data_IF_305616744197
#
_entry.id   IF_305616744197
#
_cell.length_a   1.000
_cell.length_b   1.000
_cell.length_c   1.000
_cell.angle_alpha   90.00
_cell.angle_beta   90.00
_cell.angle_gamma   90.00
#
_symmetry.space_group_name_H-M   'P 1'
#
loop_
_entity.id
_entity.type
_entity.pdbx_description
1 polymer ?
#
# COMPACT_ATOMS: atom_id res chain seq x y z
N UNK A 1 9.32 -28.78 23.86
CA UNK A 1 7.80 -28.58 22.86
C UNK A 1 6.89 -27.87 23.19
N UNK A 2 7.37 -26.30 23.86
CA UNK A 2 6.93 -25.57 24.83
C UNK A 2 7.01 -23.83 24.68
N UNK A 3 8.09 -23.93 23.22
CA UNK A 3 8.55 -22.78 22.85
C UNK A 3 7.43 -22.27 21.54
N UNK A 4 6.68 -23.03 21.26
CA UNK A 4 5.94 -23.08 19.70
C UNK A 4 4.26 -22.38 21.01
N UNK A 5 3.93 -22.84 21.46
CA UNK A 5 2.55 -22.75 22.39
C UNK A 5 2.70 -21.10 22.85
N UNK A 6 3.90 -20.66 23.39
CA UNK A 6 3.95 -19.09 24.21
C UNK A 6 4.03 -17.92 23.09
N UNK A 7 3.98 -18.20 21.90
CA UNK A 7 4.23 -17.47 20.11
C UNK A 7 2.37 -17.40 19.84
N UNK A 8 1.73 -17.58 20.28
CA UNK A 8 -0.20 -18.32 20.19
C UNK A 8 -1.15 -17.21 21.04
N UNK A 9 -0.16 -17.22 22.40
CA UNK A 9 -1.04 -16.24 23.70
C UNK A 9 0.11 -15.08 23.45
N UNK A 10 1.23 -14.35 23.62
CA UNK A 10 1.79 -13.21 22.94
C UNK A 10 1.60 -13.18 21.79
N UNK A 11 0.73 -12.27 21.09
CA UNK A 11 0.70 -12.10 19.83
C UNK A 11 2.05 -10.93 19.68
N UNK A 12 2.85 -11.49 19.18
CA UNK A 12 4.29 -10.97 18.87
C UNK A 12 3.97 -10.15 17.37
N UNK A 13 3.25 -9.35 17.96
CA UNK A 13 3.31 -8.22 16.58
C UNK A 13 4.50 -7.34 17.07
N UNK A 14 5.87 -7.73 16.92
CA UNK A 14 6.59 -7.12 16.39
C UNK A 14 6.22 -6.81 15.19
N UNK A 15 6.18 -5.20 14.87
CA UNK A 15 5.66 -4.25 14.22
C UNK A 15 7.00 -3.63 13.32
N UNK A 16 8.26 -3.98 13.74
CA UNK A 16 9.31 -4.63 13.13
C UNK A 16 9.32 -5.63 12.19
N UNK A 17 9.03 -7.00 12.53
CA UNK A 17 9.45 -7.90 11.54
C UNK A 17 8.97 -7.97 10.02
N UNK A 18 9.73 -7.82 9.79
CA UNK A 18 9.09 -7.31 8.08
C UNK A 18 8.38 -8.28 7.01
N UNK A 19 8.53 -9.79 7.89
CA UNK A 19 7.71 -10.78 7.43
C UNK A 19 6.31 -10.34 7.86
N UNK A 20 5.69 -9.81 9.03
CA UNK A 20 4.95 -9.45 9.75
C UNK A 20 3.68 -8.73 8.99
N UNK A 21 3.02 -8.72 8.10
CA UNK A 21 2.10 -8.03 7.22
C UNK A 21 0.79 -8.39 7.32
N UNK A 22 0.47 -8.95 8.92
CA UNK A 22 -0.91 -8.38 9.53
C UNK A 22 -1.42 -7.26 9.34
N UNK A 23 -0.50 -6.34 10.16
CA UNK A 23 -0.95 -5.33 10.46
C UNK A 23 -1.49 -4.37 9.23
N UNK A 24 -1.33 -4.64 7.66
CA UNK A 24 -1.39 -4.04 6.48
C UNK A 24 -2.73 -4.09 6.00
N UNK A 25 -3.75 -2.84 6.39
CA UNK A 25 -4.83 -3.39 6.05
C UNK A 25 -5.60 -1.92 4.64
N UNK A 26 -4.74 -1.29 4.46
CA UNK A 26 -4.67 -0.54 3.44
C UNK A 26 -3.39 -0.85 2.77
N UNK A 27 -2.93 0.58 1.75
CA UNK A 27 -1.69 0.88 1.09
C UNK A 27 -1.07 1.68 2.20
N UNK A 28 -1.96 2.59 3.03
CA UNK A 28 -1.02 3.76 3.87
C UNK A 28 -0.23 2.97 4.79
N UNK A 29 -0.54 2.09 5.76
CA UNK A 29 -0.42 1.08 6.65
C UNK A 29 1.02 0.61 5.96
N UNK A 30 1.42 0.31 4.79
CA UNK A 30 2.44 0.15 4.36
C UNK A 30 3.49 1.21 4.16
N UNK A 31 3.09 2.52 3.81
CA UNK A 31 3.91 3.53 3.56
C UNK A 31 4.30 4.02 4.89
N UNK A 32 3.54 4.37 5.94
CA UNK A 32 3.59 4.51 7.45
C UNK A 32 5.15 3.21 8.40
N UNK A 33 4.86 2.06 7.58
CA UNK A 33 5.96 1.48 8.13
C UNK A 33 7.27 1.52 7.93
N UNK A 34 7.29 2.32 6.16
CA UNK A 34 8.84 2.52 5.93
C UNK A 34 8.84 3.36 6.22
N UNK A 35 8.31 4.53 6.82
CA UNK A 35 8.50 5.73 7.50
C UNK A 35 9.07 5.48 9.06
N UNK A 36 8.37 4.88 9.41
CA UNK A 36 8.77 4.05 10.94
C UNK A 36 10.48 3.30 11.18
N UNK A 37 10.33 2.44 9.74
CA UNK A 37 11.94 1.67 9.81
C UNK A 37 12.38 2.81 9.78
N UNK A 38 12.88 3.36 8.81
CA UNK A 38 13.59 4.81 8.36
C UNK A 38 13.96 5.43 9.85
N UNK A 39 13.15 5.69 10.42
CA UNK A 39 13.37 6.48 12.54
C UNK A 39 13.85 5.42 13.30
N UNK A 40 13.52 4.51 13.10
CA UNK A 40 14.21 3.44 14.08
C UNK A 40 15.25 2.40 13.94
N UNK A 41 15.97 2.20 12.56
CA UNK A 41 16.68 1.44 12.33
C UNK A 41 18.31 2.53 12.71
N UNK A 42 19.12 1.43 13.42
CA UNK A 42 20.58 2.06 13.61
C UNK A 42 21.66 1.61 12.58
N UNK A 43 21.26 0.68 11.24
CA UNK A 43 22.11 0.26 10.65
C UNK A 43 21.88 1.47 9.19
N UNK A 44 23.17 1.95 8.85
CA UNK A 44 22.86 3.53 7.87
C UNK A 44 22.65 2.26 6.52
N UNK A 45 22.40 0.98 6.29
CA UNK A 45 22.58 0.29 4.97
C UNK A 45 20.89 0.13 4.99
N UNK A 46 20.38 0.06 6.34
CA UNK A 46 18.86 -0.25 6.63
C UNK A 46 18.22 1.10 6.74
N UNK A 47 18.72 1.68 6.92
CA UNK A 47 18.48 3.73 6.71
C UNK A 47 18.00 3.90 5.30
N UNK A 48 18.90 4.17 4.55
CA UNK A 48 19.00 4.23 3.71
C UNK A 48 18.00 3.63 2.32
N UNK A 49 18.14 1.87 2.99
CA UNK A 49 16.63 1.31 2.10
C UNK A 49 15.35 1.85 2.50
N UNK A 50 15.29 2.14 3.63
CA UNK A 50 13.91 2.26 4.38
C UNK A 50 13.35 3.75 3.65
N UNK A 51 14.52 4.63 3.81
CA UNK A 51 14.49 6.04 3.31
C UNK A 51 14.02 5.74 1.69
N UNK A 52 14.61 5.27 0.40
CA UNK A 52 14.31 4.39 -0.89
C UNK A 52 13.17 4.29 -1.16
N UNK A 53 12.78 3.32 0.03
CA UNK A 53 11.15 2.89 0.04
C UNK A 53 9.95 3.97 0.29
N UNK A 54 10.40 4.74 1.91
CA UNK A 54 9.47 5.26 2.06
C UNK A 54 9.44 6.77 1.34
N UNK A 55 10.82 7.21 0.33
CA UNK A 55 10.65 8.32 -0.65
C UNK A 55 9.85 8.16 -2.01
N UNK A 56 10.09 6.59 -2.31
CA UNK A 56 9.48 6.08 -3.35
C UNK A 56 7.49 6.34 -3.25
N UNK A 57 7.02 5.62 -1.80
CA UNK A 57 5.92 5.52 -1.82
C UNK A 57 5.30 6.69 -1.69
N UNK A 58 6.17 7.96 -1.22
CA UNK A 58 5.52 9.43 -1.10
C UNK A 58 4.93 9.70 -2.28
N UNK A 59 5.06 9.01 -3.81
CA UNK A 59 4.67 9.73 -4.81
C UNK A 59 3.05 9.37 -5.16
N UNK A 60 2.12 8.40 -4.10
CA UNK A 60 1.05 7.89 -4.25
C UNK A 60 0.38 8.33 -3.10
N UNK A 61 1.23 8.32 -2.12
CA UNK A 61 0.85 8.58 -0.38
C UNK A 61 -0.76 9.56 -0.17
N UNK A 62 -0.68 10.64 -0.55
CA UNK A 62 -1.52 11.89 -0.69
C UNK A 62 -2.57 11.43 -1.11
N UNK A 63 -2.67 10.70 -2.68
CA UNK A 63 -3.65 9.97 -3.48
C UNK A 63 -4.75 9.02 -2.39
N UNK A 64 -3.93 8.07 -1.61
CA UNK A 64 -4.29 6.99 -0.93
C UNK A 64 -4.53 7.49 0.36
N UNK A 65 -4.23 8.61 0.58
CA UNK A 65 -4.93 8.92 2.15
C UNK A 65 -5.71 10.06 1.61
N UNK A 66 -5.84 10.39 0.43
CA UNK A 66 -7.47 11.34 -0.16
C UNK A 66 -8.51 10.25 -1.10
N UNK A 67 -8.17 9.18 -0.83
CA UNK A 67 -8.64 8.23 -1.55
C UNK A 67 -10.54 8.59 -1.87
N UNK A 68 -10.80 8.87 -0.88
CA UNK A 68 -12.39 8.79 -1.00
C UNK A 68 -12.77 10.25 -2.05
N UNK A 69 -12.05 11.18 -1.91
CA UNK A 69 -11.70 12.29 -2.74
C UNK A 69 -11.45 12.42 -4.33
N UNK A 70 -11.14 11.22 -4.51
CA UNK A 70 -10.70 11.17 -5.80
C UNK A 70 -11.69 10.40 -6.36
N UNK A 71 -12.24 11.15 -7.97
CA UNK A 71 -13.28 10.99 -8.77
C UNK A 71 -12.34 9.47 -9.27
N UNK A 72 -13.73 8.67 -10.11
CA UNK A 72 -13.91 7.81 -10.96
C UNK A 72 -12.55 8.00 -12.15
N UNK A 73 -12.56 8.85 -12.80
CA UNK A 73 -11.76 9.67 -13.95
C UNK A 73 -10.02 9.46 -13.33
N UNK A 74 -9.69 10.12 -12.12
CA UNK A 74 -8.59 9.92 -11.27
C UNK A 74 -8.17 8.43 -10.62
N UNK A 75 -9.09 7.78 -10.76
CA UNK A 75 -9.03 6.20 -10.40
C UNK A 75 -7.81 5.55 -11.68
N UNK A 76 -8.06 5.91 -12.64
CA UNK A 76 -7.50 5.05 -13.13
C UNK A 76 -5.70 5.82 -13.71
N UNK A 77 -5.98 7.14 -13.47
CA UNK A 77 -4.42 7.82 -13.08
C UNK A 77 -3.59 7.10 -11.62
N UNK A 78 -4.60 6.77 -10.73
CA UNK A 78 -3.96 6.45 -9.62
C UNK A 78 -3.48 5.14 -9.72
N UNK A 79 -4.19 4.13 -10.52
CA UNK A 79 -3.74 2.57 -11.05
C UNK A 79 -2.63 2.65 -11.36
N UNK A 80 -2.31 3.70 -12.51
CA UNK A 80 -1.24 3.99 -13.22
C UNK A 80 0.15 3.99 -12.27
N UNK A 81 -0.07 5.50 -11.65
CA UNK A 81 1.05 5.49 -10.89
C UNK A 81 1.80 4.76 -9.86
N UNK A 82 0.31 3.53 -9.74
CA UNK A 82 0.62 2.69 -8.54
C UNK A 82 1.83 1.81 -8.48
N UNK A 83 1.32 1.11 -10.06
CA UNK A 83 1.64 0.54 -10.95
C UNK A 83 3.32 0.52 -10.99
N UNK A 84 3.54 1.68 -11.46
CA UNK A 84 5.02 2.50 -11.57
C UNK A 84 5.85 2.20 -10.35
N UNK A 85 5.41 2.97 -9.23
CA UNK A 85 5.74 2.99 -7.69
C UNK A 85 5.77 1.46 -7.47
N UNK A 86 5.16 0.32 -7.46
CA UNK A 86 5.19 -1.02 -6.77
C UNK A 86 6.39 -1.56 -8.13
N UNK A 87 6.25 -1.29 -9.50
CA UNK A 87 7.58 -1.66 -10.20
C UNK A 87 9.18 -0.96 -9.82
N UNK A 88 8.90 0.40 -9.82
CA UNK A 88 10.15 0.95 -9.85
C UNK A 88 10.99 0.23 -8.13
N UNK A 89 9.91 -0.02 -7.10
CA UNK A 89 10.17 -0.82 -5.49
C UNK A 89 10.86 -2.06 -5.95
N UNK A 90 10.40 -2.70 -6.37
CA UNK A 90 10.93 -4.49 -6.75
C UNK A 90 12.02 -4.64 -8.06
N UNK A 91 12.16 -3.23 -8.93
CA UNK A 91 13.56 -3.50 -9.94
C UNK A 91 14.80 -2.63 -9.12
N UNK A 92 14.23 -1.57 -8.09
CA UNK A 92 15.50 -0.81 -7.82
C UNK A 92 16.00 -0.86 -6.80
N UNK A 93 14.22 -1.35 -5.94
CA UNK A 93 14.35 -1.20 -4.26
C UNK A 93 15.35 -2.81 -3.81
N UNK A 94 16.68 -2.34 -3.12
CA UNK A 94 17.42 -3.65 -2.67
C UNK A 94 16.34 -4.45 -1.31
N UNK A 95 16.29 -5.79 -1.55
CA UNK A 95 15.50 -6.90 -0.83
C UNK A 95 14.37 -6.67 -0.41
N UNK A 96 13.39 -5.69 -1.15
CA UNK A 96 11.92 -5.54 -1.21
C UNK A 96 11.68 -6.77 -1.07
N UNK A 97 10.94 -6.89 0.63
CA UNK A 97 10.01 -8.79 0.82
C UNK A 97 9.24 -8.54 0.03
N UNK A 98 9.08 -10.11 -0.35
CA UNK A 98 7.90 -10.02 -1.52
C UNK A 98 6.66 -10.69 -0.84
N UNK A 99 6.53 -10.82 0.35
CA UNK A 99 5.30 -10.83 0.89
C UNK A 99 5.13 -9.58 1.67
N UNK A 100 5.61 -8.47 1.44
CA UNK A 100 4.87 -6.96 2.05
C UNK A 100 4.72 -6.59 0.50
N UNK A 101 4.92 -7.10 -0.66
CA UNK A 101 4.36 -6.60 -2.07
C UNK A 101 3.16 -6.69 -2.71
N UNK A 102 2.99 -8.53 -2.48
CA UNK A 102 1.61 -9.25 -2.63
C UNK A 102 1.22 -8.75 -1.52
N UNK A 103 0.95 -8.49 -0.42
CA UNK A 103 0.16 -7.66 0.45
C UNK A 103 -0.08 -6.20 0.19
N UNK A 104 0.48 -5.30 -0.43
CA UNK A 104 0.86 -4.36 -0.57
C UNK A 104 -0.46 -4.30 -2.03
N UNK A 105 -0.10 -4.86 -2.81
CA UNK A 105 -1.08 -5.49 -4.13
C UNK A 105 -1.63 -5.28 -3.98
N UNK A 106 -2.54 -6.24 -2.93
CA UNK A 106 -3.89 -6.69 -2.27
C UNK A 106 -4.96 -6.22 -1.76
N UNK A 107 -3.93 -5.00 -0.79
CA UNK A 107 -4.51 -4.27 -0.55
C UNK A 107 -5.35 -2.99 -0.85
N UNK A 108 -4.04 -2.81 -1.89
CA UNK A 108 -3.91 -1.29 -3.09
C UNK A 108 -5.48 -2.15 -4.08
N UNK A 109 -5.66 -3.49 -4.47
CA UNK A 109 -6.79 -4.21 -5.15
C UNK A 109 -8.08 -3.93 -4.51
N UNK A 110 -7.86 -4.16 -3.52
CA UNK A 110 -9.50 -4.15 -2.48
C UNK A 110 -9.77 -2.74 -2.34
N UNK A 111 -9.05 -1.72 -1.66
CA UNK A 111 -9.25 -0.37 -1.72
C UNK A 111 -9.93 0.35 -2.83
N UNK A 112 -9.20 0.19 -4.13
CA UNK A 112 -9.45 0.45 -5.11
C UNK A 112 -11.05 -0.13 -6.11
N UNK A 113 -11.26 -1.11 -5.91
CA UNK A 113 -12.69 -2.36 -5.97
C UNK A 113 -13.39 -1.02 -5.14
N UNK A 114 -13.20 -1.27 -3.75
CA UNK A 114 -14.60 -1.29 -2.72
C UNK A 114 -14.76 0.74 -2.95
N UNK A 115 -13.46 1.44 -3.38
CA UNK A 115 -13.81 2.90 -3.91
C UNK A 115 -14.68 3.02 -5.36
N UNK A 116 -14.29 1.91 -6.01
CA UNK A 116 -14.99 1.92 -7.57
C UNK A 116 -16.54 1.32 -6.98
N UNK A 117 -16.45 0.30 -6.18
CA UNK A 117 -17.85 0.21 -6.26
C UNK A 117 -19.07 1.51 -5.45
N UNK A 118 -17.90 1.92 -4.51
CA UNK A 118 -18.92 2.76 -3.87
C UNK A 118 -19.77 4.10 -4.89
N UNK A 119 -18.58 4.79 -5.50
CA UNK A 119 -18.88 5.37 -6.58
C UNK A 119 -20.15 4.79 -7.51
N UNK A 120 -19.80 3.79 -8.09
CA UNK A 120 -20.86 2.79 -9.14
C UNK A 120 -22.26 3.09 -8.56
N UNK A 121 -22.21 3.12 -7.04
CA UNK A 121 -23.43 2.78 -6.16
C UNK A 121 -24.30 4.34 -6.38
N UNK A 122 -23.14 5.48 -6.51
CA UNK A 122 -23.89 6.76 -6.33
C UNK A 122 -23.71 7.33 -7.58
N UNK A 123 -23.63 7.23 -8.08
CA UNK A 123 -23.84 7.71 -9.59
C UNK A 123 -25.26 7.54 -10.22
N UNK A 124 -25.48 8.74 -10.39
CA UNK A 124 -27.00 9.09 -11.42
C UNK A 124 -26.52 8.68 -12.93
N UNK A 125 -28.15 8.37 -13.31
CA UNK A 125 -28.31 8.07 -14.90
C UNK A 125 -27.55 9.23 -16.35
N UNK A 126 -27.61 9.91 -15.36
CA UNK A 126 -26.45 11.46 -16.50
C UNK A 126 -25.14 11.09 -16.46
N UNK A 127 -24.85 10.65 -15.34
CA UNK A 127 -22.90 10.14 -14.54
C UNK A 127 -22.64 9.30 -16.14
N UNK A 128 -23.33 8.45 -16.24
CA UNK A 128 -23.13 7.13 -16.90
C UNK A 128 -22.73 7.33 -18.32
N UNK A 129 -23.35 8.72 -18.54
CA UNK A 129 -23.61 9.03 -20.11
C UNK A 129 -21.81 9.52 -20.26
N UNK A 130 -21.35 10.26 -19.44
CA UNK A 130 -19.54 10.82 -19.28
C UNK A 130 -18.42 10.08 -19.47
N UNK A 131 -19.15 8.44 -19.15
CA UNK A 131 -17.74 7.56 -18.97
C UNK A 131 -17.83 6.67 -20.32
N UNK A 132 -19.07 7.00 -21.03
CA UNK A 132 -18.85 6.46 -23.04
C UNK A 132 -17.56 6.91 -23.70
N UNK A 133 -17.02 8.02 -23.08
CA UNK A 133 -15.90 8.68 -24.23
C UNK A 133 -14.97 7.96 -23.37
N UNK A 134 -14.56 6.79 -22.69
CA UNK A 134 -13.20 6.63 -22.23
C UNK A 134 -13.15 4.55 -22.43
N UNK A 135 -14.01 4.16 -23.16
CA UNK A 135 -13.64 3.17 -23.93
C UNK A 135 -13.36 3.30 -25.08
#
# INVERSE_FOLDING_TARGET
MHKTLKLLETGDLDDRDENNVKMIYKPVDEFDYWIKVYSQVTSDAQQKRAKYFSDTFQNIDKQFRDLRQIDINGMKELIDQTIDVADKIWVDGEDYPQIRMDKFLTEMKFGIYNKFKLDLNQMSALDFQNIGQII
#
